data_IF_094159965886
#
_entry.id   IF_094159965886
#
_cell.length_a   1.000
_cell.length_b   1.000
_cell.length_c   1.000
_cell.angle_alpha   90.00
_cell.angle_beta   90.00
_cell.angle_gamma   90.00
#
_symmetry.space_group_name_H-M   'P 1'
#
loop_
_entity.id
_entity.type
_entity.pdbx_description
1 polymer ?
#
# COMPACT_ATOMS: atom_id res chain seq x y z
N UNK A 1 -4.48 -0.33 15.38
CA UNK A 1 -3.00 -0.88 14.51
C UNK A 1 -2.09 -0.33 14.80
N UNK A 2 -0.64 -0.35 15.11
CA UNK A 2 0.57 0.34 14.90
C UNK A 2 0.87 0.43 13.89
N UNK A 3 1.78 1.14 13.13
CA UNK A 3 2.39 1.01 11.89
C UNK A 3 3.14 0.56 11.44
N UNK A 4 3.97 0.13 12.68
CA UNK A 4 4.95 -0.86 12.32
C UNK A 4 4.52 -2.38 11.99
N UNK A 5 3.49 -2.65 12.11
CA UNK A 5 2.16 -3.89 12.17
C UNK A 5 2.32 -3.83 10.61
N UNK A 6 2.19 -2.85 10.07
CA UNK A 6 2.10 -2.91 8.57
C UNK A 6 2.85 -3.35 7.38
N UNK A 7 4.40 -3.18 7.93
CA UNK A 7 5.42 -3.53 7.22
C UNK A 7 5.50 -4.76 6.72
N UNK A 8 5.22 -5.49 5.48
CA UNK A 8 5.84 -6.50 5.28
C UNK A 8 4.55 -6.97 4.68
N UNK A 9 3.55 -6.52 5.41
CA UNK A 9 2.16 -7.41 4.73
C UNK A 9 1.88 -7.29 3.23
N UNK A 10 1.42 -8.12 2.74
CA UNK A 10 0.88 -8.41 1.53
C UNK A 10 0.00 -7.66 1.02
N UNK A 11 0.53 -6.76 -0.06
CA UNK A 11 -0.85 -6.00 -0.50
C UNK A 11 -1.92 -6.24 -1.46
N UNK A 12 -2.72 -6.62 -2.17
CA UNK A 12 -3.58 -7.27 -3.08
C UNK A 12 -4.46 -6.15 -3.59
N UNK A 13 -4.72 -6.39 -5.15
CA UNK A 13 -5.91 -5.51 -5.61
C UNK A 13 -7.37 -5.97 -5.30
N UNK A 14 -7.90 -5.62 -5.94
CA UNK A 14 -9.61 -5.83 -5.98
C UNK A 14 -10.11 -7.76 -6.45
N UNK A 15 -8.88 -7.98 -7.72
CA UNK A 15 -9.26 -9.16 -8.50
C UNK A 15 -7.93 -9.96 -7.55
N UNK A 16 -7.82 -9.75 -6.65
CA UNK A 16 -6.85 -10.92 -6.20
C UNK A 16 -5.85 -10.96 -6.46
N UNK A 17 -4.98 -10.35 -7.11
CA UNK A 17 -3.76 -10.15 -7.81
C UNK A 17 -2.93 -9.49 -6.71
N UNK A 18 -1.49 -10.64 -6.80
CA UNK A 18 -0.65 -9.37 -5.50
C UNK A 18 0.18 -8.78 -5.95
N UNK A 19 0.32 -7.66 -5.06
CA UNK A 19 1.13 -6.25 -6.18
C UNK A 19 2.17 -5.83 -5.46
N UNK A 20 2.18 -6.79 -3.94
CA UNK A 20 4.04 -7.08 -3.51
C UNK A 20 3.91 -6.74 -1.94
N UNK A 21 4.83 -6.27 -1.27
CA UNK A 21 4.52 -5.55 -0.08
C UNK A 21 4.94 -4.71 0.48
N UNK A 22 4.56 -4.34 1.60
CA UNK A 22 4.40 -2.85 2.29
C UNK A 22 6.25 -2.67 2.86
N UNK A 23 6.67 -1.66 2.55
CA UNK A 23 7.83 -1.74 2.85
C UNK A 23 8.45 0.10 3.17
N UNK A 24 7.39 0.84 2.97
CA UNK A 24 7.80 2.26 3.46
C UNK A 24 6.33 3.22 3.71
N UNK A 25 5.88 3.89 4.26
CA UNK A 25 5.13 5.18 3.90
C UNK A 25 5.47 6.65 3.99
N UNK A 26 4.67 7.64 3.38
CA UNK A 26 4.95 9.04 3.51
C UNK A 26 4.48 9.74 4.29
N UNK A 27 4.82 10.28 5.19
CA UNK A 27 4.07 11.06 6.61
C UNK A 27 3.78 12.54 5.88
N UNK A 28 2.71 12.82 5.95
CA UNK A 28 2.14 14.69 5.93
C UNK A 28 2.33 15.00 7.49
N UNK A 29 4.13 15.61 7.82
CA UNK A 29 3.92 15.93 9.42
C UNK A 29 3.36 16.87 9.77
N UNK A 30 2.89 17.43 8.79
CA UNK A 30 2.14 19.08 9.25
C UNK A 30 0.59 18.51 9.66
N UNK A 31 0.13 17.75 8.98
CA UNK A 31 -1.50 16.94 9.10
C UNK A 31 -1.55 15.75 10.01
N UNK A 32 -0.15 15.46 10.41
CA UNK A 32 0.05 14.01 11.46
C UNK A 32 -1.04 12.94 10.72
N UNK A 33 -0.61 12.98 9.67
CA UNK A 33 -1.41 11.96 8.39
C UNK A 33 -0.55 11.30 7.73
N UNK A 34 -0.61 10.02 6.95
CA UNK A 34 0.24 9.00 6.24
C UNK A 34 -0.73 9.68 4.58
N UNK A 35 0.28 10.00 3.77
CA UNK A 35 0.26 10.41 2.81
C UNK A 35 -0.27 9.47 1.61
N UNK A 36 0.80 8.35 1.82
CA UNK A 36 1.23 6.92 0.62
C UNK A 36 1.43 5.88 1.55
N UNK A 37 1.34 4.57 1.04
CA UNK A 37 2.08 3.56 1.62
C UNK A 37 3.05 2.72 0.03
N UNK A 38 3.95 2.65 0.32
CA UNK A 38 4.90 2.20 -0.69
C UNK A 38 4.96 0.79 -0.38
N UNK A 39 4.61 0.34 -1.75
CA UNK A 39 4.29 -1.29 -2.04
C UNK A 39 5.57 -1.80 -2.83
N UNK A 40 6.95 -2.79 -2.63
CA UNK A 40 7.59 -3.21 -3.15
C UNK A 40 6.99 -4.28 -4.17
N UNK A 41 6.83 -3.81 -5.72
CA UNK A 41 6.47 -4.81 -6.53
C UNK A 41 7.51 -5.73 -7.55
N UNK A 42 8.18 -6.90 -7.06
CA UNK A 42 9.17 -7.13 -7.98
C UNK A 42 10.30 -6.56 -7.32
N UNK A 43 11.51 -6.20 -8.05
CA UNK A 43 12.88 -6.55 -8.37
C UNK A 43 13.22 -4.86 -7.21
N UNK A 44 12.74 -4.42 -8.10
CA UNK A 44 13.00 -2.77 -8.48
C UNK A 44 11.58 -1.78 -8.67
N UNK A 45 11.00 -2.18 -8.75
CA UNK A 45 9.56 -1.15 -8.86
C UNK A 45 8.57 -0.99 -7.36
N UNK A 46 8.83 0.41 -7.09
CA UNK A 46 7.64 0.43 -5.73
C UNK A 46 6.63 1.30 -6.69
N UNK A 47 5.31 0.96 -5.85
CA UNK A 47 4.12 1.44 -6.09
C UNK A 47 3.36 2.36 -4.61
N UNK A 48 3.32 3.41 -5.31
CA UNK A 48 2.78 4.25 -4.18
C UNK A 48 1.31 4.12 -3.90
N UNK A 49 0.56 3.35 -3.40
CA UNK A 49 -0.74 3.93 -2.68
C UNK A 49 -1.77 4.41 -1.78
N UNK A 50 -2.39 5.23 -2.31
CA UNK A 50 -3.48 6.52 -1.61
C UNK A 50 -4.13 5.64 -0.26
N UNK A 51 -4.13 5.85 0.57
CA UNK A 51 -4.93 5.62 1.78
C UNK A 51 -6.35 5.51 1.22
N UNK A 52 -6.78 6.46 0.67
CA UNK A 52 -8.66 6.18 0.21
C UNK A 52 -8.24 4.90 -0.94
N UNK A 53 -7.41 4.40 -1.64
CA UNK A 53 -7.71 3.36 -2.39
C UNK A 53 -7.35 1.97 -1.90
N UNK A 54 -7.58 1.80 -0.14
CA UNK A 54 -7.10 1.02 0.28
C UNK A 54 -8.91 0.67 0.94
N UNK A 55 -8.94 -0.47 0.67
CA UNK A 55 -10.30 -1.38 1.00
C UNK A 55 -10.43 -1.76 2.47
N UNK A 56 -9.79 -2.46 2.72
CA UNK A 56 -9.56 -3.44 4.34
C UNK A 56 -8.20 -3.06 4.51
N UNK A 57 -7.93 -3.57 5.74
CA UNK A 57 -6.56 -3.80 6.41
C UNK A 57 -6.79 -4.87 7.37
N UNK A 58 -6.26 -6.22 7.34
CA UNK A 58 -6.58 -7.45 8.20
C UNK A 58 -4.89 -8.04 7.73
N UNK A 59 -5.04 -9.49 7.60
CA UNK A 59 -3.42 -10.19 7.72
C UNK A 59 -3.06 -9.83 6.49
N UNK A 60 -3.56 -9.43 5.20
CA UNK A 60 -3.44 -8.69 4.30
C UNK A 60 -3.77 -7.09 4.04
N UNK A 61 -3.26 -6.06 3.46
CA UNK A 61 -4.03 -5.12 2.62
C UNK A 61 -4.70 -5.25 1.02
N UNK A 62 -6.42 -4.79 1.22
CA UNK A 62 -7.01 -4.99 -0.06
C UNK A 62 -7.50 -3.54 -0.39
N UNK A 63 -7.01 -3.35 -1.85
CA UNK A 63 -7.06 -2.15 -2.57
C UNK A 63 -8.66 -2.21 -3.31
N UNK A 64 -9.10 -1.26 -3.19
CA UNK A 64 -10.68 -1.08 -4.26
C UNK A 64 -10.21 -0.76 -5.68
N UNK A 65 -9.08 -0.96 -6.22
CA UNK A 65 -8.62 -0.43 -7.05
C UNK A 65 -7.72 -1.75 -8.35
N UNK A 66 -8.00 -1.96 -9.49
CA UNK A 66 -7.30 -2.55 -9.62
C UNK A 66 -5.79 -2.27 -9.72
N UNK A 67 -4.81 -3.34 -10.27
CA UNK A 67 -3.32 -3.17 -10.77
C UNK A 67 -2.59 -2.29 -11.29
N UNK A 68 -3.42 -1.90 -12.73
CA UNK A 68 -3.30 -1.09 -13.49
C UNK A 68 -3.51 0.12 -13.96
N UNK A 69 -4.25 0.51 -12.50
CA UNK A 69 -4.92 1.65 -11.99
C UNK A 69 -3.81 2.59 -11.19
N UNK A 70 -2.97 1.57 -10.43
CA UNK A 70 -2.05 2.05 -10.05
C UNK A 70 -0.94 2.97 -10.13
N UNK A 71 -0.75 4.27 -9.21
CA UNK A 71 0.41 5.07 -9.19
C UNK A 71 1.56 4.38 -9.47
N UNK A 72 3.06 4.46 -9.83
CA UNK A 72 4.02 4.36 -10.06
C UNK A 72 4.80 5.06 -9.16
N UNK A 73 5.52 4.33 -8.01
CA UNK A 73 6.27 6.12 -7.36
C UNK A 73 7.81 6.01 -7.76
#
# INVERSE_FOLDING_TARGET
MKAKELFGKEVIDVDAKVLGKIVDMELDISKASIRSILVKSGLTKKLSILPQDIEKIGDKVVLKIVKDKIRKA
#
